data_IF_710425945524
#
_entry.id   IF_710425945524
#
_cell.length_a   1.000
_cell.length_b   1.000
_cell.length_c   1.000
_cell.angle_alpha   90.00
_cell.angle_beta   90.00
_cell.angle_gamma   90.00
#
_symmetry.space_group_name_H-M   'P 1'
#
loop_
_entity.id
_entity.type
_entity.pdbx_description
1 polymer ?
#
# COMPACT_ATOMS: atom_id res chain seq x y z
N UNK A 1 -32.01 -2.18 -17.92
CA UNK A 1 -32.40 -2.60 -17.14
C UNK A 1 -32.90 -2.19 -15.45
N UNK A 2 -33.30 -2.47 -14.90
CA UNK A 2 -34.00 -1.96 -13.09
C UNK A 2 -33.06 -2.15 -12.12
N UNK A 3 -32.02 -1.37 -11.84
CA UNK A 3 -31.13 -1.39 -11.02
C UNK A 3 -32.05 -1.57 -9.27
N UNK A 4 -31.99 -2.44 -8.24
CA UNK A 4 -32.39 -2.70 -7.36
C UNK A 4 -31.31 -2.09 -6.69
N UNK A 5 -31.95 -1.31 -5.10
CA UNK A 5 -30.86 -1.12 -3.88
C UNK A 5 -30.69 -2.37 -3.43
N UNK A 6 -29.43 -2.80 -3.30
CA UNK A 6 -28.31 -3.49 -2.77
C UNK A 6 -27.56 -4.11 -3.94
N UNK A 7 -27.45 -4.19 -5.15
CA UNK A 7 -27.30 -4.92 -6.28
C UNK A 7 -25.83 -4.40 -6.38
N UNK A 8 -25.27 -5.80 -6.31
CA UNK A 8 -23.52 -5.40 -6.04
C UNK A 8 -23.01 -5.82 -7.87
N UNK A 9 -22.08 -5.12 -8.48
CA UNK A 9 -20.89 -5.65 -9.45
C UNK A 9 -19.81 -5.52 -8.98
N UNK A 10 -19.21 -6.70 -9.41
CA UNK A 10 -18.16 -6.73 -9.94
C UNK A 10 -17.02 -5.99 -10.38
N UNK A 11 -15.91 -5.47 -10.16
CA UNK A 11 -15.20 -5.47 -11.66
C UNK A 11 -15.31 -3.90 -12.28
N UNK A 12 -16.28 -3.20 -11.91
CA UNK A 12 -17.06 -1.45 -12.63
C UNK A 12 -15.39 -1.18 -12.66
N UNK A 13 -15.37 -0.54 -13.83
CA UNK A 13 -14.43 0.42 -13.87
C UNK A 13 -14.96 2.31 -14.10
N UNK A 14 -14.42 2.67 -13.29
CA UNK A 14 -14.51 3.54 -12.69
C UNK A 14 -13.51 4.75 -13.37
N UNK A 15 -14.42 5.64 -13.64
CA UNK A 15 -13.03 7.20 -14.32
C UNK A 15 -13.78 8.70 -13.13
N UNK A 16 -12.12 9.25 -13.01
CA UNK A 16 -12.23 10.38 -12.67
C UNK A 16 -12.75 11.35 -13.24
N UNK A 17 -13.42 12.78 -13.01
CA UNK A 17 -13.43 13.54 -13.60
C UNK A 17 -14.37 14.53 -13.13
N UNK A 18 -14.07 15.71 -14.59
CA UNK A 18 -15.03 17.12 -14.18
C UNK A 18 -16.24 17.53 -14.60
N UNK A 19 -16.94 17.62 -13.49
CA UNK A 19 -17.98 18.15 -13.73
C UNK A 19 -18.38 19.62 -14.36
N UNK A 20 -18.85 19.94 -15.23
CA UNK A 20 -19.30 21.25 -15.90
C UNK A 20 -19.48 22.28 -14.52
N UNK A 21 -20.78 21.93 -14.18
CA UNK A 21 -21.49 22.53 -12.74
C UNK A 21 -20.73 22.18 -11.16
N UNK A 22 -19.68 21.31 -11.57
CA UNK A 22 -19.02 20.80 -10.02
C UNK A 22 -18.14 21.22 -9.95
N UNK A 23 -17.11 21.54 -8.68
CA UNK A 23 -16.20 22.65 -8.37
C UNK A 23 -15.22 21.37 -7.95
N UNK A 24 -15.73 20.01 -7.42
CA UNK A 24 -15.31 18.58 -7.31
C UNK A 24 -14.37 17.42 -7.62
N UNK A 25 -13.48 17.14 -7.83
CA UNK A 25 -13.52 16.23 -8.91
C UNK A 25 -14.29 15.08 -8.18
N UNK A 26 -15.15 14.31 -9.21
CA UNK A 26 -15.99 12.86 -9.17
C UNK A 26 -15.60 11.89 -10.00
N UNK A 27 -16.37 10.92 -9.32
CA UNK A 27 -16.18 9.84 -10.31
C UNK A 27 -17.64 9.20 -10.81
N UNK A 28 -17.40 8.57 -11.95
CA UNK A 28 -18.33 8.21 -12.70
C UNK A 28 -17.86 6.71 -13.27
N UNK A 29 -18.65 5.70 -13.97
CA UNK A 29 -18.82 4.38 -14.28
C UNK A 29 -18.69 4.70 -16.17
N UNK A 30 -17.48 4.00 -16.46
CA UNK A 30 -17.53 4.11 -17.84
C UNK A 30 -18.26 3.27 -18.40
N UNK A 31 -18.68 2.15 -17.80
CA UNK A 31 -20.25 1.02 -18.47
C UNK A 31 -21.26 2.14 -18.30
N UNK A 32 -21.85 2.12 -19.96
CA UNK A 32 -23.15 2.88 -20.50
C UNK A 32 -23.91 2.32 -19.58
N UNK A 33 -23.69 0.75 -18.85
CA UNK A 33 -25.03 0.05 -18.12
C UNK A 33 -25.27 1.15 -17.13
N UNK A 34 -24.47 1.99 -16.33
CA UNK A 34 -24.32 2.95 -15.42
C UNK A 34 -24.81 4.41 -15.56
N UNK A 35 -25.21 4.37 -16.95
CA UNK A 35 -25.20 6.27 -17.09
C UNK A 35 -25.88 6.97 -15.96
N UNK A 36 -25.55 8.27 -16.04
CA UNK A 36 -26.05 9.14 -14.91
C UNK A 36 -25.77 8.84 -13.58
N UNK A 37 -25.41 7.85 -13.50
CA UNK A 37 -25.19 7.16 -11.50
C UNK A 37 -24.10 7.79 -11.40
N UNK A 38 -24.42 8.75 -9.91
CA UNK A 38 -23.04 9.22 -9.18
C UNK A 38 -22.77 8.11 -8.41
N UNK A 39 -21.26 8.13 -8.07
CA UNK A 39 -20.28 7.64 -7.48
C UNK A 39 -19.56 7.66 -6.40
N UNK A 40 -20.41 7.66 -5.27
CA UNK A 40 -19.53 7.73 -3.82
C UNK A 40 -18.32 6.94 -4.21
N UNK A 41 -17.49 8.08 -3.57
CA UNK A 41 -16.06 7.21 -4.10
C UNK A 41 -14.90 8.23 -2.89
N UNK A 42 -13.57 7.45 -2.71
CA UNK A 42 -13.04 7.77 -1.70
C UNK A 42 -12.33 9.42 -2.39
N UNK A 43 -11.88 10.23 -1.37
CA UNK A 43 -11.90 11.49 -1.18
C UNK A 43 -10.23 11.44 -1.48
N UNK A 44 -9.38 10.90 -1.27
CA UNK A 44 -7.69 11.33 -1.09
C UNK A 44 -7.48 10.50 -2.07
N UNK A 45 -8.47 9.28 -3.08
CA UNK A 45 -7.81 8.94 -4.20
C UNK A 45 -8.51 10.22 -5.42
N UNK A 46 -9.75 10.36 -4.92
CA UNK A 46 -9.95 11.51 -6.33
C UNK A 46 -9.04 12.83 -6.03
N UNK A 47 -8.10 12.98 -5.46
CA UNK A 47 -7.42 14.19 -4.96
C UNK A 47 -5.97 13.61 -5.92
N UNK A 48 -5.65 12.44 -5.51
CA UNK A 48 -3.86 12.26 -5.83
C UNK A 48 -4.12 11.44 -7.20
N UNK A 49 -4.79 11.51 -7.79
CA UNK A 49 -4.77 10.77 -9.25
C UNK A 49 -5.21 12.00 -10.52
N UNK A 50 -4.91 12.45 -11.62
CA UNK A 50 -5.03 12.90 -12.58
C UNK A 50 -6.58 12.83 -12.66
N UNK A 51 -7.19 13.75 -13.14
CA UNK A 51 -8.70 13.54 -13.60
C UNK A 51 -8.50 13.01 -14.98
N UNK A 52 -9.47 11.82 -15.36
CA UNK A 52 -9.58 10.82 -16.25
C UNK A 52 -8.49 9.86 -16.13
N UNK A 53 -8.02 9.72 -14.64
CA UNK A 53 -7.45 8.31 -13.92
C UNK A 53 -8.80 7.57 -13.92
N UNK A 54 -8.47 5.91 -14.41
CA UNK A 54 -9.42 4.57 -14.20
C UNK A 54 -8.99 3.90 -13.27
N UNK A 55 -10.30 3.32 -12.49
CA UNK A 55 -9.99 2.68 -11.69
C UNK A 55 -10.98 1.66 -11.18
N UNK A 56 -10.60 0.46 -10.85
CA UNK A 56 -11.35 -1.01 -11.02
C UNK A 56 -12.37 -1.08 -9.91
N UNK A 57 -13.46 -1.05 -8.70
CA UNK A 57 -13.78 -1.62 -8.04
C UNK A 57 -15.19 -2.25 -7.92
N UNK A 58 -15.47 -3.14 -7.16
CA UNK A 58 -16.74 -3.63 -6.64
C UNK A 58 -17.53 -2.47 -6.44
N UNK A 59 -18.86 -2.58 -6.81
CA UNK A 59 -19.70 -1.38 -6.58
C UNK A 59 -20.83 -1.68 -6.19
N UNK A 60 -21.83 -1.44 -5.19
CA UNK A 60 -23.36 -1.52 -4.75
C UNK A 60 -24.03 -0.32 -5.10
N UNK A 61 -25.30 -0.12 -5.69
CA UNK A 61 -26.30 0.31 -5.92
C UNK A 61 -27.18 0.83 -4.50
N UNK A 62 -26.96 1.98 -4.18
CA UNK A 62 -27.72 2.42 -2.93
C UNK A 62 -28.83 3.50 -3.40
N UNK A 63 -29.40 3.88 -2.74
CA UNK A 63 -30.58 4.81 -2.66
C UNK A 63 -31.07 5.14 -1.02
N UNK A 64 -30.67 6.37 -1.32
CA UNK A 64 -31.03 6.90 -0.01
C UNK A 64 -31.92 7.05 0.98
N UNK A 65 -32.62 7.39 1.60
CA UNK A 65 -33.97 7.32 2.43
C UNK A 65 -33.78 8.34 3.42
N UNK A 66 -35.13 9.15 3.82
CA UNK A 66 -35.39 10.00 4.96
C UNK A 66 -35.41 9.48 6.22
N UNK A 67 -35.26 10.17 7.53
CA UNK A 67 -35.21 9.37 8.86
C UNK A 67 -37.31 8.92 8.89
N UNK A 68 -38.11 9.32 7.84
CA UNK A 68 -39.36 8.30 7.58
C UNK A 68 -39.56 7.27 7.04
N UNK A 69 -38.17 6.78 6.32
CA UNK A 69 -38.40 5.65 5.33
C UNK A 69 -38.62 6.34 4.27
N UNK A 70 -38.81 7.57 3.48
CA UNK A 70 -39.56 8.24 2.54
C UNK A 70 -38.00 8.21 1.46
N UNK A 71 -37.74 8.37 0.02
CA UNK A 71 -36.84 7.76 -0.72
C UNK A 71 -35.98 9.10 -0.70
N UNK A 72 -34.79 9.51 -0.63
CA UNK A 72 -34.40 11.10 -0.74
C UNK A 72 -33.17 11.16 -2.17
N UNK A 73 -33.44 11.55 -3.28
CA UNK A 73 -32.90 11.60 -4.20
C UNK A 73 -32.71 10.21 -5.23
N UNK A 74 -31.90 10.82 -6.15
CA UNK A 74 -31.64 9.33 -7.30
C UNK A 74 -30.68 8.05 -6.75
N UNK A 75 -30.91 6.96 -7.14
CA UNK A 75 -30.25 6.05 -7.09
C UNK A 75 -28.43 6.52 -7.26
N UNK A 76 -27.27 6.04 -6.61
CA UNK A 76 -26.13 5.97 -7.02
C UNK A 76 -25.58 4.81 -6.93
N UNK A 77 -23.88 4.86 -7.17
CA UNK A 77 -22.89 3.76 -6.89
C UNK A 77 -21.89 4.28 -5.75
N UNK A 78 -22.13 2.80 -4.67
CA UNK A 78 -20.68 3.30 -3.80
C UNK A 78 -19.89 1.92 -4.19
N UNK A 79 -18.67 2.74 -4.39
CA UNK A 79 -17.05 1.95 -4.40
C UNK A 79 -16.94 1.30 -2.92
N UNK A 80 -16.32 -0.19 -3.38
CA UNK A 80 -15.89 -0.69 -1.93
C UNK A 80 -14.77 -0.37 -1.70
N UNK A 81 -14.62 0.50 -1.14
CA UNK A 81 -12.76 0.94 -0.79
C UNK A 81 -11.99 0.22 -0.51
N UNK A 82 -12.31 -1.28 0.18
CA UNK A 82 -11.14 -1.99 0.22
C UNK A 82 -10.50 -2.77 -0.99
N UNK A 83 -11.72 -2.74 -2.08
CA UNK A 83 -11.52 -3.25 -3.60
C UNK A 83 -11.05 -2.31 -4.70
N UNK A 84 -10.83 -0.99 -3.85
CA UNK A 84 -10.68 -0.12 -5.08
C UNK A 84 -8.83 -0.41 -5.82
N UNK A 85 -8.85 -0.79 -6.99
CA UNK A 85 -7.54 -0.42 -7.74
C UNK A 85 -7.27 0.55 -9.02
N UNK A 86 -5.69 0.56 -9.18
CA UNK A 86 -6.13 1.64 -10.05
C UNK A 86 -5.67 0.59 -11.43
N UNK A 87 -6.76 1.15 -12.15
CA UNK A 87 -6.89 0.32 -13.85
C UNK A 87 -5.84 0.41 -14.87
N UNK A 88 -5.81 2.22 -15.16
CA UNK A 88 -5.32 2.86 -16.31
C UNK A 88 -4.94 4.02 -15.59
N UNK A 89 -3.89 4.69 -15.77
CA UNK A 89 -3.20 6.51 -15.30
C UNK A 89 -3.66 6.90 -16.41
N UNK A 90 -3.68 8.00 -16.45
CA UNK A 90 -4.61 8.84 -17.35
C UNK A 90 -3.09 9.27 -18.68
N UNK A 91 -3.12 8.39 -19.88
CA UNK A 91 -1.89 8.42 -20.87
C UNK A 91 -2.10 10.04 -21.53
N UNK A 92 -2.78 10.97 -21.13
CA UNK A 92 -2.99 12.11 -21.90
C UNK A 92 -1.32 12.66 -21.69
N UNK A 93 -0.49 13.50 -22.42
CA UNK A 93 0.44 14.47 -22.08
C UNK A 93 -0.16 16.17 -22.04
N UNK A 94 -1.38 16.27 -21.19
CA UNK A 94 -1.87 16.97 -20.12
C UNK A 94 -2.27 16.67 -19.45
N UNK A 95 -2.02 16.15 -17.99
CA UNK A 95 -2.40 15.80 -17.07
C UNK A 95 -3.18 16.56 -15.69
N UNK A 96 -4.14 17.09 -15.81
CA UNK A 96 -5.28 18.07 -15.30
C UNK A 96 -5.25 17.24 -13.52
N UNK A 97 -4.91 17.72 -12.14
CA UNK A 97 -4.74 17.65 -10.97
C UNK A 97 -5.98 18.92 -10.56
N UNK A 98 -6.78 18.05 -9.45
CA UNK A 98 -7.89 19.07 -8.27
C UNK A 98 -6.93 18.82 -7.13
N UNK A 99 -6.35 20.41 -7.30
CA UNK A 99 -6.11 21.03 -5.71
C UNK A 99 -7.23 21.37 -5.12
N UNK A 100 -7.17 21.66 -3.73
CA UNK A 100 -8.27 22.10 -2.53
C UNK A 100 -7.19 23.84 -2.27
N UNK A 101 -8.59 24.53 -2.22
CA UNK A 101 -8.34 25.65 -2.21
C UNK A 101 -8.35 25.92 -0.41
N UNK A 102 -7.02 26.55 0.14
CA UNK A 102 -6.49 26.78 1.55
C UNK A 102 -7.60 27.85 1.72
N UNK A 103 -7.90 27.74 3.13
CA UNK A 103 -8.44 28.94 3.63
C UNK A 103 -10.37 28.94 3.55
N UNK A 104 -10.42 28.20 2.81
CA UNK A 104 -12.25 28.06 2.66
C UNK A 104 -12.83 27.33 3.68
N UNK A 105 -14.36 28.21 4.24
CA UNK A 105 -15.00 27.60 5.29
C UNK A 105 -15.12 25.97 5.04
N UNK A 106 -15.35 25.65 4.42
CA UNK A 106 -15.84 24.25 3.88
C UNK A 106 -15.44 23.49 3.16
N UNK A 107 -13.84 23.50 3.11
CA UNK A 107 -12.61 23.16 2.15
C UNK A 107 -13.39 22.13 1.19
N UNK A 108 -14.18 22.59 0.20
CA UNK A 108 -14.96 22.21 -0.53
C UNK A 108 -14.78 22.66 -2.21
N UNK A 109 -13.93 23.87 -1.94
CA UNK A 109 -13.62 24.59 -3.39
C UNK A 109 -12.43 24.00 -3.86
N UNK A 110 -11.68 24.06 -5.31
CA UNK A 110 -11.15 23.29 -5.71
C UNK A 110 -10.43 24.22 -7.22
N UNK A 111 -8.70 24.14 -7.25
CA UNK A 111 -8.77 24.73 -8.59
C UNK A 111 -8.04 23.68 -8.91
N UNK A 112 -7.86 23.20 -10.94
CA UNK A 112 -7.36 22.37 -11.57
C UNK A 112 -6.46 23.22 -12.46
N UNK A 113 -5.20 22.29 -12.24
CA UNK A 113 -4.04 22.38 -12.63
C UNK A 113 -3.37 21.91 -13.67
N UNK A 114 -3.06 22.31 -14.96
CA UNK A 114 -2.90 20.98 -16.27
C UNK A 114 -1.31 21.26 -15.77
N UNK A 115 -0.66 19.63 -16.17
CA UNK A 115 0.50 19.60 -16.28
C UNK A 115 0.59 18.56 -17.70
N UNK A 116 1.59 19.76 -18.24
CA UNK A 116 1.77 19.35 -19.33
C UNK A 116 3.33 18.17 -19.56
N UNK A 117 3.03 17.00 -20.02
CA UNK A 117 4.19 16.19 -19.82
C UNK A 117 5.45 16.37 -20.40
N UNK A 118 6.15 17.67 -20.28
CA UNK A 118 7.42 17.53 -19.93
C UNK A 118 7.13 17.60 -18.26
N UNK A 119 8.05 16.36 -17.74
CA UNK A 119 8.96 16.47 -16.35
C UNK A 119 9.76 17.51 -16.68
N UNK A 120 9.36 18.70 -16.00
CA UNK A 120 10.41 19.94 -15.20
C UNK A 120 10.79 19.55 -14.51
N UNK A 121 11.90 18.49 -13.91
CA UNK A 121 12.43 18.22 -12.75
C UNK A 121 11.87 19.19 -11.35
N UNK A 122 12.00 20.36 -11.58
CA UNK A 122 11.69 21.93 -11.00
C UNK A 122 10.99 21.37 -10.00
N UNK A 123 9.82 20.81 -10.01
CA UNK A 123 8.53 21.15 -8.90
C UNK A 123 9.09 20.38 -7.83
N UNK A 124 9.42 19.03 -8.11
CA UNK A 124 10.05 17.95 -7.00
C UNK A 124 11.32 17.98 -6.57
N UNK A 125 12.62 19.04 -7.45
CA UNK A 125 13.56 19.16 -7.11
C UNK A 125 13.50 20.63 -6.14
N UNK A 126 12.19 21.31 -6.57
CA UNK A 126 12.20 22.56 -5.69
C UNK A 126 11.87 22.47 -4.35
N UNK A 127 10.98 21.32 -4.19
CA UNK A 127 10.20 20.30 -3.00
C UNK A 127 11.63 19.62 -2.36
N UNK A 128 12.75 19.38 -2.87
CA UNK A 128 13.63 18.36 -2.34
C UNK A 128 14.44 19.21 -1.65
N UNK A 129 14.43 20.48 -3.05
CA UNK A 129 16.00 21.13 -2.40
C UNK A 129 15.35 22.36 -1.00
N UNK A 130 14.08 22.49 -1.36
CA UNK A 130 13.40 22.58 0.31
C UNK A 130 13.58 22.16 1.64
N UNK A 131 13.33 20.79 1.52
CA UNK A 131 13.68 19.91 2.66
C UNK A 131 14.87 19.94 3.03
N UNK A 132 16.10 19.80 1.89
CA UNK A 132 17.23 19.75 2.24
C UNK A 132 17.67 21.38 2.86
N UNK A 133 17.71 22.29 2.52
CA UNK A 133 17.65 23.39 3.01
C UNK A 133 17.06 23.39 5.13
N UNK A 134 15.86 22.69 5.24
CA UNK A 134 15.63 23.02 6.20
C UNK A 134 16.01 21.41 7.09
N UNK A 135 16.64 20.64 6.28
CA UNK A 135 17.74 19.52 7.01
C UNK A 135 18.49 20.05 7.67
N UNK A 136 19.26 20.48 6.76
CA UNK A 136 20.46 21.80 7.14
C UNK A 136 20.23 22.55 8.14
N UNK A 137 19.56 23.12 8.12
CA UNK A 137 19.43 24.31 9.02
C UNK A 137 18.80 23.83 10.60
N UNK A 138 18.52 22.75 10.31
CA UNK A 138 18.44 21.81 12.00
C UNK A 138 19.54 20.86 11.48
N UNK A 139 20.17 20.92 11.14
CA UNK A 139 21.51 19.75 12.11
C UNK A 139 21.88 20.03 13.03
N UNK A 140 22.04 19.56 14.01
CA UNK A 140 22.88 20.14 15.02
C UNK A 140 24.52 19.02 15.31
N UNK A 141 25.60 19.63 15.25
CA UNK A 141 26.92 19.53 15.44
C UNK A 141 26.85 18.22 17.10
N UNK A 142 25.96 18.49 17.85
CA UNK A 142 25.45 17.83 19.03
C UNK A 142 24.41 16.94 19.41
N UNK A 143 24.12 15.72 19.75
CA UNK A 143 23.03 15.35 19.44
C UNK A 143 22.99 14.54 20.97
N UNK A 144 21.62 15.07 21.56
CA UNK A 144 21.47 14.58 23.29
C UNK A 144 21.11 13.10 22.64
N UNK A 145 21.67 12.16 23.69
CA UNK A 145 21.33 10.83 23.64
C UNK A 145 20.21 10.61 24.69
N UNK A 146 19.31 9.49 23.92
CA UNK A 146 18.35 9.33 24.80
C UNK A 146 18.50 7.45 25.02
N UNK A 147 18.20 7.23 26.67
CA UNK A 147 18.16 5.96 26.62
C UNK A 147 16.13 5.18 26.76
N UNK A 148 16.57 4.32 25.54
CA UNK A 148 15.53 3.85 25.50
C UNK A 148 15.34 2.34 26.19
N UNK A 149 14.08 1.72 26.79
CA UNK A 149 13.82 0.66 27.46
C UNK A 149 13.69 -0.31 26.39
N UNK A 150 13.81 -1.46 26.10
CA UNK A 150 13.28 -2.53 24.90
C UNK A 150 12.62 -3.84 25.86
N UNK A 151 11.94 -4.33 25.90
CA UNK A 151 11.68 -5.83 26.03
C UNK A 151 12.27 -6.92 25.21
N UNK A 152 13.38 -7.19 25.24
CA UNK A 152 14.22 -8.55 24.84
C UNK A 152 13.57 -9.99 25.24
N UNK A 153 13.09 -10.93 24.34
CA UNK A 153 12.70 -12.25 24.14
C UNK A 153 13.74 -13.00 24.29
N UNK A 154 14.16 -14.00 25.27
CA UNK A 154 15.22 -14.90 24.99
C UNK A 154 15.09 -15.75 23.57
N UNK A 155 15.67 -16.25 22.57
CA UNK A 155 15.43 -16.73 21.31
C UNK A 155 16.59 -18.15 21.81
N UNK A 156 16.30 -18.87 21.20
CA UNK A 156 17.34 -20.26 21.45
C UNK A 156 18.39 -20.31 20.31
N UNK A 157 19.77 -19.81 20.51
CA UNK A 157 20.92 -19.61 20.06
C UNK A 157 21.04 -20.89 18.99
N UNK A 158 20.47 -22.28 19.05
CA UNK A 158 20.74 -23.53 18.38
C UNK A 158 19.67 -23.56 16.78
N UNK A 159 18.27 -22.87 17.30
CA UNK A 159 17.26 -22.48 15.89
C UNK A 159 17.97 -21.18 14.96
N UNK A 160 18.54 -20.27 15.96
CA UNK A 160 19.00 -18.88 14.87
C UNK A 160 20.12 -20.04 14.16
N UNK A 161 21.10 -20.33 14.93
CA UNK A 161 22.38 -20.82 13.39
C UNK A 161 22.04 -22.12 13.04
N UNK A 162 20.97 -22.79 12.98
CA UNK A 162 20.32 -23.94 12.41
C UNK A 162 19.35 -23.60 11.03
N UNK A 163 18.70 -22.34 11.20
CA UNK A 163 18.31 -21.50 9.82
C UNK A 163 19.38 -20.81 9.57
N UNK A 164 20.56 -20.08 9.94
CA UNK A 164 21.39 -19.61 9.07
C UNK A 164 22.32 -20.84 8.50
N UNK A 165 22.34 -21.83 8.85
CA UNK A 165 23.19 -23.10 8.27
C UNK A 165 22.44 -23.63 7.43
N UNK A 166 21.24 -23.84 7.26
CA UNK A 166 20.05 -24.43 6.81
C UNK A 166 20.26 -23.75 5.05
N UNK A 167 20.48 -22.61 5.53
CA UNK A 167 19.83 -21.51 4.20
C UNK A 167 20.98 -21.31 3.26
N UNK A 168 22.16 -22.07 3.63
CA UNK A 168 23.94 -21.90 3.07
C UNK A 168 24.26 -20.72 2.25
N UNK A 169 23.85 -19.46 2.97
CA UNK A 169 24.31 -17.95 2.87
C UNK A 169 23.60 -17.38 1.38
N UNK A 170 22.26 -18.45 1.24
CA UNK A 170 21.34 -17.90 0.31
C UNK A 170 20.08 -17.04 1.20
N UNK A 171 19.35 -16.50 0.93
CA UNK A 171 17.84 -16.07 1.56
C UNK A 171 16.56 -16.40 0.73
N UNK A 172 16.20 -17.59 2.00
CA UNK A 172 15.22 -18.25 2.07
C UNK A 172 13.76 -18.26 1.80
N UNK A 173 14.03 -16.40 1.33
CA UNK A 173 12.55 -15.72 0.60
C UNK A 173 12.38 -15.50 -0.78
N UNK A 174 13.89 -14.70 -1.30
CA UNK A 174 13.96 -14.38 -2.46
C UNK A 174 15.21 -15.01 -3.26
N UNK A 175 15.60 -16.12 -2.66
CA UNK A 175 16.86 -17.16 -2.99
C UNK A 175 18.01 -16.92 -3.47
N UNK A 176 18.11 -15.36 -3.33
CA UNK A 176 19.42 -14.82 -4.04
C UNK A 176 20.41 -14.54 -2.86
N UNK A 177 21.76 -14.37 -3.46
CA UNK A 177 22.85 -14.63 -1.87
C UNK A 177 22.72 -13.32 -0.76
N UNK A 178 23.51 -14.10 0.24
CA UNK A 178 23.37 -12.89 1.24
C UNK A 178 24.38 -11.56 0.98
N UNK A 179 24.14 -10.27 0.65
CA UNK A 179 24.23 -9.50 0.09
C UNK A 179 25.56 -8.71 0.53
N UNK A 180 25.89 -8.93 2.02
CA UNK A 180 27.69 -8.93 2.13
C UNK A 180 27.56 -9.74 3.37
N UNK A 181 29.47 -9.86 3.83
CA UNK A 181 29.51 -10.83 4.67
C UNK A 181 30.02 -9.79 5.91
N UNK A 182 29.63 -10.49 7.22
CA UNK A 182 29.65 -10.12 8.48
C UNK A 182 31.15 -9.40 8.59
N UNK A 183 31.80 -8.72 9.75
CA UNK A 183 33.21 -8.93 9.76
C UNK A 183 33.68 -10.23 10.13
N UNK A 184 33.79 -11.47 10.96
CA UNK A 184 33.40 -12.65 10.77
C UNK A 184 34.00 -13.25 9.63
N UNK A 185 33.46 -13.46 8.42
CA UNK A 185 33.69 -13.54 7.30
C UNK A 185 32.09 -14.48 7.29
N UNK A 186 30.97 -14.69 8.03
CA UNK A 186 29.82 -15.07 7.66
C UNK A 186 29.06 -14.36 6.89
N UNK A 187 28.16 -14.90 6.26
CA UNK A 187 26.76 -14.59 5.29
C UNK A 187 26.10 -13.91 6.14
N UNK A 188 25.63 -12.22 5.69
CA UNK A 188 24.73 -11.69 6.10
C UNK A 188 23.26 -11.90 6.15
N UNK A 189 22.65 -12.33 6.74
CA UNK A 189 21.11 -13.19 7.01
C UNK A 189 20.10 -12.76 8.41
N UNK A 190 19.22 -12.32 8.36
CA UNK A 190 18.60 -12.04 9.57
C UNK A 190 17.43 -13.30 9.79
N UNK A 191 17.53 -13.72 10.86
CA UNK A 191 16.34 -14.89 10.87
C UNK A 191 15.23 -14.37 11.31
N UNK A 192 14.36 -14.47 11.06
CA UNK A 192 12.59 -14.18 10.46
C UNK A 192 11.64 -14.95 11.71
N UNK A 193 11.09 -14.69 12.73
CA UNK A 193 10.05 -15.44 12.78
C UNK A 193 8.67 -15.08 11.87
N UNK A 194 8.18 -16.47 10.93
CA UNK A 194 7.02 -16.24 10.26
C UNK A 194 5.85 -16.36 10.93
N UNK A 195 5.56 -16.90 11.90
CA UNK A 195 4.50 -16.32 13.12
C UNK A 195 5.44 -15.75 14.31
N UNK A 196 5.22 -14.62 14.31
CA UNK A 196 5.63 -13.58 15.86
C UNK A 196 5.71 -14.09 16.43
N UNK A 197 7.16 -14.46 17.66
CA UNK A 197 6.57 -14.53 18.85
C UNK A 197 5.66 -13.86 20.32
N UNK A 198 5.64 -12.59 19.60
CA UNK A 198 4.28 -11.74 20.33
C UNK A 198 2.89 -11.83 19.81
N UNK A 199 2.76 -12.97 18.51
CA UNK A 199 1.27 -13.90 18.32
C UNK A 199 1.52 -14.97 18.88
N UNK A 200 2.16 -15.64 19.59
CA UNK A 200 2.06 -17.27 20.33
C UNK A 200 3.02 -18.22 19.32
N UNK A 201 3.64 -17.36 18.36
CA UNK A 201 4.34 -18.37 17.17
C UNK A 201 5.84 -18.76 18.50
N UNK A 202 5.89 -20.52 17.93
CA UNK A 202 7.16 -21.31 18.68
C UNK A 202 8.41 -20.45 17.69
N UNK A 203 9.40 -20.97 19.15
CA UNK A 203 11.06 -20.55 18.30
C UNK A 203 11.20 -21.70 18.06
N UNK A 204 10.73 -22.39 16.73
CA UNK A 204 11.42 -23.89 16.17
C UNK A 204 11.60 -23.66 14.99
N UNK A 205 12.21 -24.53 13.85
CA UNK A 205 12.68 -24.65 12.62
C UNK A 205 12.04 -24.23 11.50
N UNK A 206 10.85 -24.92 11.93
CA UNK A 206 9.44 -24.63 10.77
C UNK A 206 8.76 -23.13 10.48
N UNK A 207 9.17 -22.65 11.86
CA UNK A 207 8.60 -20.96 11.99
C UNK A 207 10.10 -20.05 12.06
N UNK A 208 10.88 -20.44 11.58
CA UNK A 208 11.88 -19.50 11.67
C UNK A 208 12.64 -19.58 9.94
N UNK A 209 12.74 -18.54 9.17
CA UNK A 209 13.59 -17.99 7.86
C UNK A 209 14.44 -17.14 7.89
N UNK A 210 15.90 -17.75 7.51
CA UNK A 210 16.91 -17.19 6.96
C UNK A 210 16.59 -16.33 6.05
N UNK A 211 16.77 -14.58 5.94
CA UNK A 211 16.31 -13.88 5.22
C UNK A 211 17.04 -12.93 4.88
N UNK A 212 16.68 -12.09 3.84
CA UNK A 212 17.95 -10.91 3.30
C UNK A 212 17.36 -10.04 3.97
N UNK A 213 18.08 -8.59 4.63
CA UNK A 213 17.40 -7.76 4.96
C UNK A 213 16.33 -6.80 4.79
N UNK A 214 16.26 -6.72 2.89
CA UNK A 214 15.32 -6.25 1.77
C UNK A 214 14.30 -6.92 1.97
N UNK A 215 14.06 -8.32 2.10
CA UNK A 215 12.73 -9.31 2.33
C UNK A 215 12.55 -9.04 3.92
N UNK A 216 13.27 -9.17 4.91
CA UNK A 216 13.21 -8.95 6.06
C UNK A 216 12.15 -7.34 6.11
N UNK A 217 12.71 -6.19 5.66
CA UNK A 217 12.02 -4.94 5.60
C UNK A 217 10.56 -5.35 5.15
N UNK A 218 10.71 -6.05 3.63
CA UNK A 218 9.40 -6.39 2.89
C UNK A 218 7.90 -6.64 4.03
N UNK A 219 8.60 -8.16 4.64
CA UNK A 219 7.43 -8.48 5.63
C UNK A 219 7.40 -7.58 6.56
N UNK A 220 7.87 -6.94 7.15
CA UNK A 220 7.48 -5.80 8.32
C UNK A 220 6.87 -4.43 7.42
N UNK A 221 6.95 -3.85 6.68
CA UNK A 221 6.92 -2.45 6.40
C UNK A 221 5.88 -2.63 4.61
N UNK A 222 6.04 -4.02 3.76
CA UNK A 222 5.13 -3.45 2.96
C UNK A 222 3.22 -4.02 2.68
N UNK A 223 2.75 -3.59 1.82
CA UNK A 223 1.65 -3.42 1.53
C UNK A 223 0.94 -5.02 0.84
N UNK A 224 1.90 -6.02 0.86
CA UNK A 224 2.12 -7.86 0.49
C UNK A 224 2.40 -8.49 1.54
N UNK A 225 2.88 -7.83 3.11
CA UNK A 225 3.34 -8.60 3.80
C UNK A 225 3.14 -9.71 4.31
N UNK A 226 1.75 -9.90 4.52
CA UNK A 226 0.98 -11.15 4.52
C UNK A 226 1.63 -12.09 3.63
N UNK A 227 0.88 -11.84 2.47
CA UNK A 227 0.95 -12.59 1.29
C UNK A 227 2.28 -13.31 1.17
N UNK A 228 3.71 -12.20 1.61
CA UNK A 228 5.01 -12.82 1.27
C UNK A 228 5.37 -13.92 2.57
N UNK A 229 4.73 -13.49 3.68
CA UNK A 229 5.10 -13.91 4.55
C UNK A 229 4.64 -15.93 4.49
N UNK A 230 3.44 -15.78 3.80
CA UNK A 230 2.66 -16.91 3.92
C UNK A 230 3.56 -18.00 3.01
N UNK A 231 4.19 -16.86 1.47
CA UNK A 231 4.96 -17.70 0.56
C UNK A 231 6.41 -18.27 1.27
N UNK A 232 6.65 -17.76 2.27
CA UNK A 232 7.95 -17.76 2.94
C UNK A 232 7.21 -18.95 3.74
N UNK A 233 7.07 -19.52 4.39
CA UNK A 233 6.03 -20.22 4.99
C UNK A 233 6.09 -21.49 4.20
N UNK A 234 5.48 -21.56 3.11
CA UNK A 234 5.61 -22.51 2.42
C UNK A 234 6.84 -23.07 1.99
N UNK A 235 7.80 -22.29 1.75
CA UNK A 235 9.26 -22.66 1.16
C UNK A 235 9.92 -23.22 2.33
N UNK A 236 9.93 -23.04 3.94
CA UNK A 236 10.18 -23.40 5.02
C UNK A 236 10.07 -24.95 5.22
N UNK A 237 8.73 -24.93 5.19
CA UNK A 237 7.60 -26.35 5.58
C UNK A 237 8.64 -27.12 4.38
N UNK A 238 8.36 -26.76 2.44
CA UNK A 238 9.21 -27.64 2.17
C UNK A 238 10.49 -28.26 2.36
N UNK A 239 11.03 -27.25 2.50
CA UNK A 239 12.73 -27.45 3.22
C UNK A 239 12.80 -28.72 4.42
N UNK A 240 12.33 -28.18 5.08
CA UNK A 240 12.52 -28.83 6.49
C UNK A 240 11.51 -30.25 6.17
N UNK A 241 10.53 -30.47 5.64
CA UNK A 241 10.29 -31.50 4.79
C UNK A 241 11.22 -32.41 3.68
N UNK A 242 12.09 -31.75 3.18
CA UNK A 242 12.74 -32.16 2.08
C UNK A 242 13.59 -33.09 3.36
N UNK A 243 14.41 -31.68 4.72
CA UNK A 243 15.29 -32.98 5.08
C UNK A 243 15.10 -34.01 6.23
N UNK A 244 14.34 -33.98 6.71
CA UNK A 244 13.19 -34.89 7.64
C UNK A 244 13.68 -36.34 6.37
N UNK A 245 12.93 -36.40 5.57
CA UNK A 245 12.93 -37.62 4.53
C UNK A 245 14.65 -38.29 4.02
N UNK A 246 15.40 -37.26 4.26
CA UNK A 246 16.91 -37.61 4.19
C UNK A 246 17.80 -37.97 5.55
N UNK A 247 17.00 -37.87 6.54
CA UNK A 247 17.44 -38.36 8.22
C UNK A 247 16.81 -39.44 8.75
#
# INVERSE_FOLDING_TARGET
MSYTDGDEFEQVVLKTFKGESETRPRVKPIDDFFDNMKVEFPRNLRENYPIGTTFIATVKVCQKHNKDGSLRGPKYLKADTSTIDVHEKSKSSEEEMAVQKTGTQSGRAYEYIRRTGVIEDTAAESDFNQLREIAYSKALDLVESTISQAKIRARQEVIKRYALLRSKSQCEACEEPAPFLKKNGEAYLEVHHIIELSKGGADAPDNVAAICPNCHARVTHSGDANIYNTTIQNKIRKLEDAINKLT
#
